data_IF_691026677364
#
_entry.id   IF_691026677364
#
_cell.length_a   1.000
_cell.length_b   1.000
_cell.length_c   1.000
_cell.angle_alpha   90.00
_cell.angle_beta   90.00
_cell.angle_gamma   90.00
#
_symmetry.space_group_name_H-M   'P 1'
#
loop_
_entity.id
_entity.type
_entity.pdbx_description
1 polymer ?
#
# COMPACT_ATOMS: atom_id res chain seq x y z
N UNK A 1 -10.94 -11.44 2.71
CA UNK A 1 -9.66 -10.69 3.00
C UNK A 1 -8.71 -10.95 4.27
N UNK A 2 -9.70 -10.94 5.74
CA UNK A 2 -8.61 -11.79 6.91
C UNK A 2 -7.90 -12.86 7.01
N UNK A 3 -8.91 -13.78 5.86
CA UNK A 3 -8.28 -15.15 5.80
C UNK A 3 -6.85 -15.16 4.83
N UNK A 4 -7.20 -14.32 3.60
CA UNK A 4 -6.22 -13.77 2.54
C UNK A 4 -4.64 -13.21 3.05
N UNK A 5 -5.26 -12.41 4.24
CA UNK A 5 -4.08 -11.96 4.93
C UNK A 5 -2.93 -13.13 5.68
N UNK A 6 -3.92 -13.26 6.52
CA UNK A 6 -3.45 -14.71 7.34
C UNK A 6 -2.58 -15.78 6.24
N UNK A 7 -3.20 -16.07 5.27
CA UNK A 7 -2.65 -16.88 4.53
C UNK A 7 -1.16 -16.28 3.97
N UNK A 8 -1.56 -14.90 3.71
CA UNK A 8 -0.54 -14.45 3.16
C UNK A 8 0.77 -14.13 4.27
N UNK A 9 0.47 -14.09 5.01
CA UNK A 9 1.44 -13.75 6.13
C UNK A 9 2.39 -14.64 6.16
N UNK A 10 1.35 -16.03 6.37
CA UNK A 10 2.41 -17.21 6.84
C UNK A 10 3.64 -17.94 5.35
N UNK A 11 2.87 -17.60 4.56
CA UNK A 11 3.22 -17.97 3.00
C UNK A 11 4.27 -16.92 2.92
N UNK A 12 4.63 -15.31 3.37
CA UNK A 12 5.95 -14.65 3.41
C UNK A 12 6.96 -14.72 4.53
N UNK A 13 6.57 -15.61 5.18
CA UNK A 13 7.84 -16.49 6.31
C UNK A 13 8.71 -17.36 5.69
N UNK A 14 8.10 -18.03 4.62
CA UNK A 14 9.06 -18.96 4.00
C UNK A 14 9.28 -18.26 2.44
N UNK A 15 8.68 -17.47 1.81
CA UNK A 15 8.95 -17.00 0.36
C UNK A 15 8.18 -15.55 0.37
N UNK A 16 10.21 -15.25 -0.21
CA UNK A 16 10.29 -13.73 -0.24
C UNK A 16 9.09 -13.39 -1.68
N UNK A 17 8.48 -12.43 -1.84
CA UNK A 17 7.70 -11.91 -3.25
C UNK A 17 8.58 -11.46 -4.14
N UNK A 18 8.66 -12.24 -5.22
CA UNK A 18 9.81 -12.61 -5.94
C UNK A 18 9.84 -11.30 -7.37
N UNK A 19 9.45 -10.22 -6.71
CA UNK A 19 9.91 -9.22 -7.80
C UNK A 19 10.77 -8.25 -6.84
N UNK A 20 11.07 -7.03 -8.10
CA UNK A 20 11.70 -5.66 -6.97
C UNK A 20 13.61 -6.54 -6.66
N UNK A 21 13.66 -6.03 -5.20
CA UNK A 21 14.85 -6.46 -4.94
C UNK A 21 15.33 -7.78 -4.46
N UNK A 22 13.79 -8.50 -4.79
CA UNK A 22 13.89 -10.45 -5.11
C UNK A 22 13.82 -10.89 -6.17
N UNK A 23 14.08 -10.55 -7.37
CA UNK A 23 13.97 -10.61 -8.22
C UNK A 23 15.04 -11.91 -8.44
N UNK A 24 14.76 -13.21 -8.73
CA UNK A 24 16.08 -14.20 -9.03
C UNK A 24 15.68 -15.18 -10.52
N UNK A 25 16.84 -15.98 -10.35
CA UNK A 25 16.05 -17.01 -11.37
C UNK A 25 14.72 -18.09 -11.37
N UNK A 26 14.73 -18.08 -10.07
CA UNK A 26 12.88 -18.38 -9.72
C UNK A 26 11.75 -17.67 -9.65
N UNK A 27 12.35 -16.79 -9.92
CA UNK A 27 10.75 -15.65 -10.50
C UNK A 27 10.33 -16.08 -11.76
N UNK A 28 10.86 -16.72 -12.99
CA UNK A 28 9.96 -17.08 -13.72
C UNK A 28 9.48 -18.41 -13.83
N UNK A 29 9.46 -19.10 -12.51
CA UNK A 29 8.39 -20.18 -12.40
C UNK A 29 7.02 -19.41 -12.00
N UNK A 30 7.01 -18.19 -11.56
CA UNK A 30 5.78 -17.95 -11.94
C UNK A 30 5.13 -17.05 -12.84
N UNK A 31 6.05 -17.57 -13.68
CA UNK A 31 5.17 -16.80 -15.34
C UNK A 31 6.11 -16.18 -16.08
N UNK A 32 5.64 -15.63 -16.81
CA UNK A 32 6.09 -14.49 -17.83
C UNK A 32 6.14 -13.13 -16.78
N UNK A 33 7.38 -12.66 -17.10
CA UNK A 33 7.99 -11.42 -16.85
C UNK A 33 7.40 -10.60 -17.64
N UNK A 34 6.71 -9.34 -16.89
CA UNK A 34 5.74 -8.67 -17.86
C UNK A 34 6.15 -7.12 -17.51
N UNK A 35 6.52 -5.96 -17.72
CA UNK A 35 6.85 -4.59 -17.95
C UNK A 35 6.23 -3.70 -16.57
N UNK A 36 6.98 -3.60 -15.65
CA UNK A 36 6.45 -3.24 -14.06
C UNK A 36 5.31 -2.14 -13.92
N UNK A 37 5.54 -1.12 -14.78
CA UNK A 37 4.40 -0.13 -15.03
C UNK A 37 3.13 -0.41 -15.54
N UNK A 38 3.51 -1.54 -16.42
CA UNK A 38 2.07 -2.15 -16.75
C UNK A 38 1.36 -2.64 -15.82
N UNK A 39 2.34 -3.69 -15.26
CA UNK A 39 1.48 -4.55 -13.99
C UNK A 39 0.71 -3.97 -13.21
N UNK A 40 1.57 -2.49 -12.16
CA UNK A 40 1.16 -1.64 -11.63
C UNK A 40 0.02 -0.76 -11.97
N UNK A 41 -0.43 -0.66 -12.94
CA UNK A 41 -1.18 0.10 -13.35
C UNK A 41 -2.72 -1.04 -13.60
N UNK A 42 -2.49 -2.01 -14.08
CA UNK A 42 -3.21 -2.85 -14.32
C UNK A 42 -3.55 -3.46 -12.89
N UNK A 43 -3.01 -3.85 -11.74
CA UNK A 43 -3.01 -4.57 -10.63
C UNK A 43 -4.10 -3.43 -9.76
N UNK A 44 -3.49 -2.26 -10.10
CA UNK A 44 -3.72 -1.06 -8.89
C UNK A 44 -5.14 -0.30 -9.35
N UNK A 45 -5.74 -0.27 -10.55
CA UNK A 45 -6.61 0.21 -11.14
C UNK A 45 -8.05 -0.10 -10.84
N UNK A 46 -8.17 -1.46 -10.46
CA UNK A 46 -10.08 -2.03 -9.87
C UNK A 46 -10.76 -0.97 -9.10
N UNK A 47 -9.43 -0.74 -7.92
CA UNK A 47 -10.47 0.33 -6.48
C UNK A 47 -10.64 1.67 -7.14
N UNK A 48 -10.21 2.29 -8.69
CA UNK A 48 -10.70 3.65 -9.16
C UNK A 48 -11.74 3.26 -10.11
N UNK A 49 -11.50 2.18 -10.41
CA UNK A 49 -12.95 1.35 -11.04
C UNK A 49 -14.16 1.86 -10.52
N UNK A 50 -14.21 0.69 -9.21
CA UNK A 50 -15.27 0.51 -8.07
C UNK A 50 -15.85 2.14 -8.09
N UNK A 51 -14.85 2.66 -7.71
CA UNK A 51 -14.96 4.28 -7.01
C UNK A 51 -15.94 4.57 -8.19
N UNK A 52 -15.58 4.79 -9.42
CA UNK A 52 -16.29 5.41 -10.39
C UNK A 52 -17.38 4.50 -11.00
N UNK A 53 -17.16 3.41 -10.93
CA UNK A 53 -18.72 2.56 -11.23
C UNK A 53 -19.77 3.03 -10.18
N UNK A 54 -19.44 2.97 -8.79
CA UNK A 54 -20.33 3.23 -7.69
C UNK A 54 -20.72 5.05 -7.58
N UNK A 55 -20.08 5.59 -8.19
CA UNK A 55 -20.33 7.23 -7.88
C UNK A 55 -21.73 7.59 -9.22
N UNK A 56 -21.03 6.60 -10.04
CA UNK A 56 -22.03 6.99 -11.31
C UNK A 56 -23.56 6.32 -10.98
N UNK A 57 -23.59 5.50 -9.93
CA UNK A 57 -25.08 4.35 -9.71
C UNK A 57 -25.68 5.45 -8.72
N UNK A 58 -27.26 6.29 -9.33
CA UNK A 58 -28.24 6.54 -8.37
C UNK A 58 -28.80 5.73 -7.28
N UNK A 59 -28.39 4.61 -7.25
CA UNK A 59 -28.42 3.84 -5.90
C UNK A 59 -27.67 3.74 -5.00
N UNK A 60 -26.58 4.86 -4.92
CA UNK A 60 -25.20 5.48 -3.76
C UNK A 60 -25.83 6.30 -3.15
N UNK A 61 -26.68 5.64 -2.02
CA UNK A 61 -27.61 6.10 -1.08
C UNK A 61 -26.64 7.00 -0.09
N UNK A 62 -25.11 6.54 0.24
CA UNK A 62 -24.82 7.64 1.57
C UNK A 62 -23.58 8.26 0.88
N UNK A 63 -23.02 8.41 -0.47
CA UNK A 63 -21.73 8.68 -0.99
C UNK A 63 -21.64 10.06 -1.17
N UNK A 64 -22.71 11.15 -0.80
CA UNK A 64 -22.96 12.68 -0.86
C UNK A 64 -22.83 12.82 0.45
N UNK A 65 -23.27 11.84 1.73
CA UNK A 65 -22.79 12.28 2.95
C UNK A 65 -21.86 12.47 3.20
N UNK A 66 -21.12 13.76 4.21
CA UNK A 66 -19.76 14.69 3.95
C UNK A 66 -18.61 13.24 4.93
N UNK A 67 -19.13 12.61 5.82
CA UNK A 67 -18.04 11.55 6.13
C UNK A 67 -18.03 10.70 4.89
N UNK A 68 -18.48 10.12 4.62
CA UNK A 68 -18.43 8.68 3.41
C UNK A 68 -18.00 9.50 2.59
N UNK A 69 -18.39 10.69 2.02
CA UNK A 69 -17.50 11.47 0.54
C UNK A 69 -16.07 11.71 0.94
N UNK A 70 -15.73 12.15 2.08
CA UNK A 70 -14.40 12.17 2.29
C UNK A 70 -13.70 11.02 2.80
N UNK A 71 -14.01 9.98 3.01
CA UNK A 71 -13.49 8.97 3.40
C UNK A 71 -13.25 7.99 2.01
N UNK A 72 -14.05 8.26 1.01
CA UNK A 72 -14.17 7.87 -0.33
C UNK A 72 -13.26 9.02 -1.21
N UNK A 73 -13.24 9.99 -0.88
CA UNK A 73 -11.90 10.92 -1.39
C UNK A 73 -10.48 10.17 -0.68
N UNK A 74 -10.30 9.85 0.28
CA UNK A 74 -8.73 9.66 0.69
C UNK A 74 -8.87 8.32 0.52
N UNK A 75 -9.43 7.27 0.22
CA UNK A 75 -8.98 5.86 -0.83
C UNK A 75 -9.09 6.40 -2.16
N UNK A 76 -9.84 7.50 -2.92
CA UNK A 76 -9.72 7.43 -3.89
C UNK A 76 -8.39 8.38 -4.31
N UNK A 77 -7.68 9.54 -3.61
CA UNK A 77 -6.66 10.06 -3.70
C UNK A 77 -5.27 9.36 -3.69
N UNK A 78 -6.11 8.11 -2.67
CA UNK A 78 -4.17 6.78 -2.46
C UNK A 78 -4.50 6.32 -3.76
N UNK A 79 -5.68 5.52 -4.48
CA UNK A 79 -5.07 4.58 -5.05
C UNK A 79 -4.66 5.37 -6.92
N UNK A 80 -5.64 6.86 -6.62
CA UNK A 80 -5.07 7.52 -8.27
C UNK A 80 -3.66 7.80 -8.12
N UNK A 81 -3.10 7.95 -6.67
CA UNK A 81 -1.52 8.13 -6.96
C UNK A 81 -1.27 6.75 -7.07
N UNK A 82 -1.29 5.75 -6.55
CA UNK A 82 -0.97 4.21 -6.16
C UNK A 82 -0.98 3.97 -7.91
N UNK A 83 -2.36 3.60 -8.65
CA UNK A 83 -2.66 3.47 -10.34
C UNK A 83 -2.39 4.19 -10.83
N UNK A 84 -2.37 5.92 -10.97
CA UNK A 84 -1.95 6.26 -11.84
C UNK A 84 -0.42 7.26 -12.04
N UNK A 85 -0.25 7.82 -10.58
CA UNK A 85 0.49 8.58 -10.58
C UNK A 85 2.23 7.93 -10.41
N UNK A 86 1.82 7.01 -9.67
CA UNK A 86 2.93 6.20 -9.51
C UNK A 86 3.73 5.41 -10.20
N UNK A 87 2.90 4.55 -11.15
CA UNK A 87 3.86 3.89 -12.32
C UNK A 87 4.38 4.64 -13.39
N UNK A 88 3.45 5.86 -13.30
CA UNK A 88 4.01 6.82 -14.84
C UNK A 88 4.74 7.76 -14.07
N UNK A 89 5.82 7.76 -13.08
CA UNK A 89 6.65 8.15 -12.21
C UNK A 89 7.68 7.00 -12.57
N UNK A 90 7.47 5.64 -12.14
CA UNK A 90 8.18 4.65 -12.15
C UNK A 90 9.28 4.70 -13.64
N UNK A 91 10.81 4.32 -13.24
CA UNK A 91 11.60 4.44 -14.19
C UNK A 91 11.30 3.07 -15.57
N UNK A 92 11.27 3.85 -16.85
CA UNK A 92 11.31 2.68 -17.91
C UNK A 92 11.87 1.62 -17.92
N UNK A 93 13.12 1.79 -16.66
CA UNK A 93 13.71 0.21 -17.07
C UNK A 93 13.68 -0.65 -15.68
N UNK A 94 12.54 0.00 -14.96
CA UNK A 94 11.91 -1.14 -13.69
C UNK A 94 12.28 -2.19 -14.10
N UNK A 95 12.61 -2.99 -13.12
CA UNK A 95 13.01 -4.44 -12.91
C UNK A 95 11.51 -5.08 -13.02
N UNK A 96 11.24 -5.84 -14.08
CA UNK A 96 9.77 -6.99 -14.25
C UNK A 96 9.31 -7.54 -13.20
N UNK A 97 8.27 -7.93 -13.71
CA UNK A 97 7.22 -8.93 -12.44
C UNK A 97 6.45 -10.04 -13.36
N UNK A 98 6.79 -11.20 -12.11
CA UNK A 98 5.87 -11.82 -12.55
C UNK A 98 4.52 -11.91 -12.83
N UNK A 99 3.96 -12.33 -13.96
CA UNK A 99 2.61 -12.34 -13.78
C UNK A 99 1.58 -13.06 -13.18
N UNK A 100 1.77 -14.37 -12.59
CA UNK A 100 1.31 -14.42 -11.25
C UNK A 100 1.27 -13.79 -9.77
N UNK A 101 2.19 -12.71 -9.78
CA UNK A 101 2.05 -11.70 -8.65
C UNK A 101 1.04 -10.35 -8.88
N UNK A 102 1.44 -10.07 -10.15
CA UNK A 102 0.16 -9.32 -11.08
C UNK A 102 -0.90 -9.63 -10.79
N UNK A 103 -1.45 -10.86 -10.93
CA UNK A 103 -2.85 -11.33 -11.13
C UNK A 103 -3.20 -11.72 -9.48
N UNK A 104 -2.83 -11.85 -8.90
CA UNK A 104 -2.37 -11.76 -6.69
C UNK A 104 -3.13 -10.74 -6.62
N UNK A 105 -2.85 -9.90 -6.79
CA UNK A 105 -2.84 -8.30 -7.11
C UNK A 105 -3.65 -7.26 -7.54
N UNK A 106 -4.69 -7.99 -8.48
CA UNK A 106 -5.31 -7.50 -9.24
C UNK A 106 -6.22 -7.93 -8.50
N UNK A 107 -6.46 -9.70 -8.11
CA UNK A 107 -7.49 -10.16 -7.55
C UNK A 107 -7.86 -9.76 -6.10
N UNK A 108 -7.07 -9.10 -5.45
CA UNK A 108 -6.89 -8.44 -4.09
C UNK A 108 -7.66 -7.10 -4.00
N UNK A 109 -7.04 -6.39 -5.42
CA UNK A 109 -7.64 -5.01 -5.27
C UNK A 109 -9.00 -4.83 -6.04
N UNK A 110 -9.14 -5.76 -6.26
CA UNK A 110 -10.70 -6.20 -7.31
C UNK A 110 -11.43 -6.21 -5.86
N UNK A 111 -11.08 -6.97 -4.64
CA UNK A 111 -11.79 -7.43 -3.75
C UNK A 111 -11.86 -6.24 -2.66
N UNK A 112 -11.14 -5.56 -2.79
CA UNK A 112 -10.89 -4.62 -1.66
C UNK A 112 -11.52 -3.48 -2.25
N UNK A 113 -11.37 -2.92 -3.40
CA UNK A 113 -12.09 -1.82 -3.71
C UNK A 113 -13.60 -2.23 -3.91
N UNK A 114 -13.81 -3.50 -3.83
CA UNK A 114 -15.66 -3.98 -3.78
C UNK A 114 -15.98 -3.41 -2.59
N UNK A 115 -15.37 -4.11 -1.48
CA UNK A 115 -15.98 -4.33 -0.24
C UNK A 115 -15.51 -2.47 0.45
N UNK A 116 -14.49 -1.84 -0.35
CA UNK A 116 -14.58 -0.28 0.65
C UNK A 116 -15.55 0.09 -0.04
N UNK A 117 -16.10 -0.05 -1.04
CA UNK A 117 -16.84 1.09 -1.66
C UNK A 117 -18.53 0.79 -1.70
N UNK A 118 -18.46 -0.98 -1.44
CA UNK A 118 -19.85 -1.07 -1.08
C UNK A 118 -19.89 -0.54 0.27
N UNK A 119 -18.82 -1.07 1.75
CA UNK A 119 -19.32 -0.32 2.72
C UNK A 119 -19.18 1.13 3.04
N UNK A 120 -18.78 2.23 1.90
CA UNK A 120 -19.11 3.06 2.44
C UNK A 120 -20.14 3.78 1.88
N UNK A 121 -20.30 3.60 0.67
CA UNK A 121 -21.58 3.97 -0.41
C UNK A 121 -23.10 3.35 -0.20
N UNK A 122 -22.94 2.16 0.73
CA UNK A 122 -23.91 1.57 1.09
C UNK A 122 -24.52 0.91 2.20
N UNK A 123 -23.00 0.55 3.26
CA UNK A 123 -23.61 0.29 4.23
C UNK A 123 -23.61 0.84 5.55
N UNK A 124 -22.39 1.69 4.99
CA UNK A 124 -21.99 2.13 6.56
C UNK A 124 -22.86 3.72 6.73
N UNK A 125 -23.94 3.82 6.94
CA UNK A 125 -24.52 5.27 7.30
C UNK A 125 -24.19 5.93 8.67
N UNK A 126 -22.73 6.96 8.50
CA UNK A 126 -22.85 7.44 9.53
C UNK A 126 -23.68 8.48 10.01
N UNK A 127 -23.67 8.52 11.89
CA UNK A 127 -24.26 9.82 12.01
C UNK A 127 -23.94 11.41 11.63
N UNK A 128 -25.28 12.13 11.67
CA UNK A 128 -25.17 13.64 11.50
C UNK A 128 -23.59 14.27 12.20
N UNK A 129 -22.84 15.33 11.99
CA UNK A 129 -21.74 15.85 12.01
C UNK A 129 -20.72 14.70 13.07
N UNK A 130 -20.74 13.37 12.02
CA UNK A 130 -19.57 12.75 12.54
C UNK A 130 -18.12 13.08 11.94
N UNK A 131 -18.62 13.89 10.83
CA UNK A 131 -16.89 14.25 10.37
C UNK A 131 -16.52 15.39 11.60
N UNK A 132 -17.00 15.68 12.33
CA UNK A 132 -16.22 16.33 13.41
C UNK A 132 -16.13 16.02 14.67
N UNK A 133 -16.30 14.22 14.92
CA UNK A 133 -16.21 13.93 15.85
C UNK A 133 -14.20 13.54 16.01
N UNK A 134 -14.18 13.65 17.20
CA UNK A 134 -12.60 13.29 17.64
C UNK A 134 -11.82 12.25 17.22
N UNK A 135 -12.61 11.07 16.72
CA UNK A 135 -12.83 9.70 16.37
C UNK A 135 -12.20 9.68 14.46
N UNK A 136 -12.91 10.42 13.70
CA UNK A 136 -12.97 11.06 12.43
C UNK A 136 -11.87 11.75 12.23
N UNK A 137 -12.09 13.15 12.98
CA UNK A 137 -11.07 14.18 12.87
C UNK A 137 -9.30 13.55 12.75
N UNK A 138 -9.13 12.49 13.96
CA UNK A 138 -7.56 12.54 14.38
C UNK A 138 -7.53 10.81 13.45
N UNK A 139 -8.22 10.03 12.97
CA UNK A 139 -8.12 9.12 11.96
C UNK A 139 -7.60 10.01 10.69
N UNK A 140 -8.57 10.77 10.15
CA UNK A 140 -7.90 11.25 9.00
C UNK A 140 -6.83 12.22 9.20
N UNK A 141 -5.94 12.56 10.46
CA UNK A 141 -4.91 13.28 10.60
C UNK A 141 -3.81 12.32 10.30
N UNK A 142 -3.76 10.84 10.94
CA UNK A 142 -3.20 9.77 10.92
C UNK A 142 -3.10 9.56 9.49
N UNK A 143 -4.38 9.06 8.59
CA UNK A 143 -4.35 8.98 7.36
C UNK A 143 -3.32 9.94 6.35
N UNK A 144 -3.50 11.26 6.85
CA UNK A 144 -2.97 11.97 5.58
C UNK A 144 -1.29 12.32 6.51
N UNK A 145 -0.52 11.85 7.27
CA UNK A 145 0.57 11.89 7.83
C UNK A 145 1.22 10.36 7.29
N UNK A 146 0.34 9.34 7.20
CA UNK A 146 0.62 8.09 6.58
C UNK A 146 1.40 8.36 5.22
N UNK A 147 -0.04 8.70 4.16
CA UNK A 147 0.07 9.42 2.91
C UNK A 147 1.08 9.79 2.68
N UNK A 148 1.41 11.06 3.28
CA UNK A 148 2.58 12.21 3.24
C UNK A 148 4.22 11.29 3.71
N UNK A 149 3.99 10.42 4.43
CA UNK A 149 5.33 9.79 4.76
C UNK A 149 5.39 8.10 3.46
N UNK A 150 4.79 7.89 2.88
CA UNK A 150 4.48 7.05 1.77
C UNK A 150 4.50 7.65 0.31
N UNK A 151 4.31 9.29 0.18
CA UNK A 151 4.55 9.68 -1.20
C UNK A 151 6.23 10.28 -0.96
N UNK A 152 6.97 10.80 0.54
CA UNK A 152 8.00 11.20 0.59
C UNK A 152 8.88 9.86 0.26
N UNK A 153 9.00 8.76 0.89
CA UNK A 153 9.55 7.72 0.96
C UNK A 153 9.54 7.10 -0.51
N UNK A 154 8.26 7.10 -1.49
CA UNK A 154 8.51 6.39 -2.41
C UNK A 154 9.36 7.90 -3.43
N UNK A 155 9.38 8.82 -3.01
CA UNK A 155 10.31 10.00 -4.01
C UNK A 155 11.28 9.60 -3.82
N UNK A 156 11.89 9.37 -2.27
CA UNK A 156 13.26 9.44 -2.02
C UNK A 156 13.76 8.00 -2.83
N UNK A 157 12.94 7.00 -2.54
CA UNK A 157 13.76 5.74 -3.15
C UNK A 157 13.92 5.76 -4.90
N UNK A 158 12.84 6.66 -5.55
CA UNK A 158 12.91 6.94 -6.99
C UNK A 158 14.15 7.61 -7.44
N UNK A 159 14.46 8.68 -6.34
CA UNK A 159 15.89 9.70 -6.85
C UNK A 159 16.92 8.52 -6.40
N UNK A 160 16.75 7.77 -5.72
CA UNK A 160 18.27 6.91 -5.73
C UNK A 160 18.30 6.07 -7.18
N UNK A 161 17.30 5.71 -7.35
CA UNK A 161 17.66 4.54 -8.88
C UNK A 161 17.62 5.66 -9.99
N UNK A 162 17.24 6.69 -9.67
CA UNK A 162 17.95 7.93 -11.34
C UNK A 162 19.28 8.11 -11.45
N UNK A 163 19.63 8.17 -9.81
CA UNK A 163 21.30 8.26 -10.10
C UNK A 163 22.02 7.34 -10.21
N UNK A 164 21.47 5.57 -10.19
CA UNK A 164 22.34 4.84 -10.47
C UNK A 164 21.04 3.30 -10.56
N UNK A 165 20.74 3.34 -12.07
CA UNK A 165 19.79 2.61 -11.96
C UNK A 165 20.08 0.90 -12.22
N UNK A 166 21.08 0.48 -11.81
CA UNK A 166 21.56 -0.94 -11.37
C UNK A 166 22.19 -1.18 -10.16
N UNK A 167 22.01 -0.17 -9.25
CA UNK A 167 22.75 -0.43 -8.15
C UNK A 167 21.95 -0.19 -7.06
N UNK A 168 21.54 0.12 -5.90
CA UNK A 168 20.79 -0.63 -4.91
C UNK A 168 21.79 0.53 -3.60
N UNK A 169 21.38 1.16 -3.40
CA UNK A 169 21.45 2.59 -2.01
C UNK A 169 21.18 2.26 -0.55
N UNK A 170 21.67 2.86 0.13
CA UNK A 170 21.03 2.99 1.20
C UNK A 170 20.14 4.03 1.29
N UNK A 171 19.12 3.88 1.75
CA UNK A 171 18.33 5.39 1.50
C UNK A 171 18.45 6.38 2.89
N UNK A 172 18.24 7.74 2.68
CA UNK A 172 18.18 8.22 3.64
C UNK A 172 17.57 9.79 3.40
N UNK A 173 17.36 10.12 4.88
CA UNK A 173 15.98 11.47 4.65
C UNK A 173 14.91 10.67 5.04
N UNK A 174 14.29 11.63 5.69
CA UNK A 174 12.43 11.32 6.46
C UNK A 174 12.74 10.42 7.03
N UNK A 175 12.05 9.23 7.03
CA UNK A 175 11.56 8.04 8.08
C UNK A 175 12.64 7.20 8.10
N UNK A 176 13.40 6.88 6.59
CA UNK A 176 14.29 5.88 6.96
C UNK A 176 15.43 6.25 7.58
N UNK A 177 15.69 7.21 7.99
CA UNK A 177 16.83 7.34 9.72
C UNK A 177 16.55 6.08 10.39
N UNK A 178 14.82 6.27 10.70
CA UNK A 178 14.58 5.10 11.56
C UNK A 178 14.49 3.88 11.47
N UNK A 179 13.96 3.60 9.76
CA UNK A 179 13.14 2.19 9.27
C UNK A 179 13.70 2.21 7.84
N UNK A 180 14.04 0.97 7.50
CA UNK A 180 14.64 0.72 6.08
C UNK A 180 13.58 0.15 5.61
N UNK A 181 12.33 0.30 5.67
CA UNK A 181 10.96 0.24 4.77
C UNK A 181 10.25 1.63 5.49
N UNK A 182 10.47 2.53 4.97
CA UNK A 182 9.74 4.10 5.74
C UNK A 182 8.34 4.14 4.81
N UNK A 183 8.47 3.51 3.38
CA UNK A 183 7.29 3.52 2.71
C UNK A 183 6.11 2.44 2.89
N UNK A 184 6.59 1.32 3.36
CA UNK A 184 5.38 0.39 4.21
C UNK A 184 4.75 1.00 5.50
N UNK A 185 5.74 1.75 6.10
CA UNK A 185 5.38 2.05 7.31
C UNK A 185 4.28 3.18 7.26
N UNK A 186 5.24 4.34 6.52
CA UNK A 186 3.61 5.13 5.72
C UNK A 186 2.12 5.08 5.53
N UNK A 187 2.28 3.40 4.60
CA UNK A 187 1.49 2.68 4.26
C UNK A 187 0.11 2.09 5.09
N UNK A 188 1.09 1.33 6.06
CA UNK A 188 0.11 0.72 7.36
C UNK A 188 -0.51 1.72 8.21
N UNK A 189 0.70 3.23 8.49
CA UNK A 189 -0.24 3.78 9.33
C UNK A 189 -1.49 4.82 8.51
N UNK A 190 -1.34 5.27 7.02
CA UNK A 190 -2.65 5.34 6.25
C UNK A 190 -3.91 4.28 6.54
N UNK A 191 -3.71 3.35 6.36
CA UNK A 191 -4.47 2.81 6.53
C UNK A 191 -5.06 2.49 7.96
N UNK A 192 -4.43 2.53 8.83
CA UNK A 192 -4.63 3.00 10.26
C UNK A 192 -5.57 3.86 10.38
N UNK A 193 -4.96 5.18 10.34
CA UNK A 193 -5.92 6.59 9.75
C UNK A 193 -7.13 5.98 9.85
N UNK A 194 -7.24 5.70 7.80
CA UNK A 194 -8.24 5.49 7.50
C UNK A 194 -9.36 4.16 8.22
N UNK A 195 -8.94 2.73 8.59
CA UNK A 195 -10.15 2.31 9.60
C UNK A 195 -10.39 3.27 10.69
N UNK A 196 -9.34 3.81 11.74
CA UNK A 196 -10.13 4.60 12.60
C UNK A 196 -11.19 5.36 12.82
N UNK A 197 -11.14 5.94 11.34
CA UNK A 197 -12.17 7.36 10.75
C UNK A 197 -13.42 6.39 10.34
N UNK A 198 -13.19 4.91 9.45
CA UNK A 198 -14.32 4.39 8.68
C UNK A 198 -15.16 3.80 9.39
N UNK A 199 -14.10 3.04 11.07
CA UNK A 199 -14.65 2.22 11.87
C UNK A 199 -15.24 1.11 11.22
N UNK A 200 -15.32 0.67 10.62
CA UNK A 200 -15.98 -0.49 9.46
C UNK A 200 -15.20 -1.61 9.44
N UNK A 201 -16.05 -3.03 9.50
CA UNK A 201 -15.03 -3.90 9.20
C UNK A 201 -14.73 -4.30 7.82
N UNK A 202 -15.08 -3.36 7.06
CA UNK A 202 -14.44 -3.64 5.30
C UNK A 202 -13.17 -3.46 5.76
N UNK A 203 -12.95 -1.53 6.62
CA UNK A 203 -11.35 -0.74 6.70
C UNK A 203 -10.93 -1.79 7.34
N UNK A 204 -11.01 -2.40 8.51
CA UNK A 204 -10.11 -3.18 9.64
C UNK A 204 -9.55 -4.22 8.96
N UNK A 205 -10.42 -5.07 7.82
CA UNK A 205 -10.05 -5.95 7.34
C UNK A 205 -9.02 -5.41 6.50
N UNK A 206 -9.06 -4.15 5.59
CA UNK A 206 -8.11 -4.30 4.91
C UNK A 206 -6.53 -3.32 5.64
N UNK A 207 -7.12 -2.80 6.75
CA UNK A 207 -5.50 -2.29 7.16
C UNK A 207 -4.83 -3.92 7.86
N UNK A 208 -5.54 -5.13 8.54
CA UNK A 208 -4.78 -6.08 8.84
C UNK A 208 -4.19 -6.71 7.85
N UNK A 209 -5.00 -6.79 6.30
CA UNK A 209 -4.14 -7.25 5.30
C UNK A 209 -3.19 -6.67 4.82
N UNK A 210 -2.78 -5.21 4.86
CA UNK A 210 -1.94 -4.59 4.77
C UNK A 210 -0.50 -4.65 5.76
N UNK A 211 -1.05 -4.71 7.49
CA UNK A 211 0.25 -4.95 7.92
C UNK A 211 0.43 -6.64 7.87
N UNK A 212 -0.42 -7.69 7.57
CA UNK A 212 0.27 -9.22 7.22
C UNK A 212 0.88 -9.13 5.62
N UNK A 213 1.00 -8.66 4.54
CA UNK A 213 1.30 -7.88 3.61
C UNK A 213 2.87 -7.37 3.73
N UNK A 214 3.02 -6.21 4.54
CA UNK A 214 3.83 -5.50 4.06
C UNK A 214 5.44 -5.88 5.44
N UNK A 215 4.60 -5.99 6.88
CA UNK A 215 5.68 -5.95 7.91
C UNK A 215 6.76 -7.35 7.49
N UNK A 216 6.31 -8.44 6.87
CA UNK A 216 7.10 -9.62 6.82
C UNK A 216 7.68 -9.33 5.33
N UNK A 217 7.63 -8.61 4.37
CA UNK A 217 8.49 -8.22 3.20
C UNK A 217 9.43 -6.90 3.65
N UNK A 218 8.85 -5.91 4.61
CA UNK A 218 9.68 -5.08 5.56
C UNK A 218 10.65 -5.62 6.36
N UNK A 219 10.54 -6.73 7.29
CA UNK A 219 11.83 -7.86 7.53
C UNK A 219 12.47 -8.04 6.57
N UNK A 220 12.19 -9.10 5.86
CA UNK A 220 13.24 -9.59 4.30
C UNK A 220 13.67 -8.20 4.01
N UNK A 221 13.06 -7.16 3.33
CA UNK A 221 14.30 -5.72 2.97
C UNK A 221 14.83 -5.27 3.83
N UNK A 222 14.96 -5.92 5.34
CA UNK A 222 15.58 -4.96 6.28
C UNK A 222 16.94 -5.80 6.47
N UNK A 223 16.55 -7.09 6.83
CA UNK A 223 18.05 -8.63 6.34
C UNK A 223 18.39 -8.23 4.47
N UNK A 224 17.64 -8.13 3.92
CA UNK A 224 18.66 -7.95 2.68
C UNK A 224 19.62 -6.80 2.75
N UNK A 225 19.26 -5.77 2.87
CA UNK A 225 20.00 -4.40 3.54
C UNK A 225 21.41 -4.76 4.24
N UNK A 226 21.19 -5.31 5.74
CA UNK A 226 22.16 -5.44 6.36
C UNK A 226 23.49 -6.78 6.06
N UNK A 227 22.43 -7.68 5.11
CA UNK A 227 23.68 -8.58 4.39
C UNK A 227 24.25 -7.71 3.55
N UNK A 228 24.00 -6.74 2.57
CA UNK A 228 23.89 -5.95 0.96
C UNK A 228 25.59 -5.23 2.11
N UNK A 229 24.86 -4.63 2.51
CA UNK A 229 25.67 -2.96 2.88
C UNK A 229 26.50 -3.22 4.31
N UNK A 230 28.04 -3.54 4.14
CA UNK A 230 28.72 -3.26 5.37
C UNK A 230 28.48 -2.30 6.22
N UNK A 231 28.27 -0.86 5.67
CA UNK A 231 27.87 0.62 6.27
C UNK A 231 26.43 0.57 6.56
N UNK A 232 25.71 -0.24 7.10
CA UNK A 232 23.72 -0.32 7.24
C UNK A 232 23.77 0.24 8.49
N UNK A 233 23.48 1.49 9.07
CA UNK A 233 23.07 1.80 10.17
C UNK A 233 22.34 0.61 10.81
N UNK A 234 23.04 0.53 12.36
CA UNK A 234 22.58 -0.63 13.08
C UNK A 234 21.64 -0.31 14.11
N UNK A 235 20.83 0.74 14.10
CA UNK A 235 20.20 1.22 14.92
C UNK A 235 18.82 1.09 14.32
N UNK A 236 18.43 0.94 12.70
CA UNK A 236 17.33 1.25 11.90
C UNK A 236 16.59 -0.28 12.05
N UNK A 237 15.28 -0.07 12.12
CA UNK A 237 14.54 -1.18 12.50
C UNK A 237 13.73 -1.62 10.93
N UNK A 238 12.99 -2.61 10.71
CA UNK A 238 12.92 -3.28 9.88
C UNK A 238 11.12 -2.24 8.90
N UNK A 239 10.43 -2.02 10.19
CA UNK A 239 9.22 -1.18 9.76
C UNK A 239 8.70 -0.13 10.70
N UNK A 240 8.48 -0.09 12.01
CA UNK A 240 8.30 -0.13 13.12
C UNK A 240 9.53 0.26 14.25
N UNK A 241 9.29 1.90 14.18
CA UNK A 241 10.58 2.42 15.48
C UNK A 241 10.41 1.84 16.83
N UNK A 242 11.71 1.10 16.84
CA UNK A 242 11.46 1.02 18.09
C UNK A 242 11.11 -0.96 18.85
N UNK A 243 10.49 -1.76 17.50
CA UNK A 243 9.67 -3.20 17.60
C UNK A 243 11.07 -3.86 16.62
N UNK A 244 11.48 -5.23 17.08
CA UNK A 244 12.34 -6.02 16.22
C UNK A 244 11.92 -6.15 14.95
#
# INVERSE_FOLDING_TARGET
>A
MIAMGVLTFIVLQFVNSPFGKHTSMGSMSFGPLLPARTCWFIMECPNLIHIVLRLSDSLSLYSYRPANFTLLMMFGIHYFNRSIIYPLRMNRNAKPMPLAVMLCALFFCSINGYLQVCSLCYSNRFPEGYCYGIRFLFGVCIFIYGFFTNLQSDAILRGLKKQNEDEYRIPKGGMFEFVSCANFLGEIIEWAGFCIACNSRASFAFWFYTCCNLIPRAVSHHRWYKAHFKDYPVERKAVFPYMV
#
